data_IF_468673743247
#
_entry.id   IF_468673743247
#
_cell.length_a   1.000
_cell.length_b   1.000
_cell.length_c   1.000
_cell.angle_alpha   90.00
_cell.angle_beta   90.00
_cell.angle_gamma   90.00
#
_symmetry.space_group_name_H-M   'P 1'
#
loop_
_entity.id
_entity.type
_entity.pdbx_description
1 polymer ?
#
# COMPACT_ATOMS: atom_id res chain seq x y z
N UNK A 1 -13.18 -6.73 8.05
CA UNK A 1 -12.51 -5.41 6.37
C UNK A 1 -12.78 -4.22 6.90
N UNK A 2 -12.31 -3.20 6.37
CA UNK A 2 -12.02 -2.15 6.29
C UNK A 2 -12.25 -1.71 5.17
N UNK A 3 -12.99 0.01 5.07
CA UNK A 3 -13.69 0.53 3.68
C UNK A 3 -13.05 2.09 4.02
N UNK A 4 -12.12 2.25 3.20
CA UNK A 4 -11.85 3.92 2.98
C UNK A 4 -11.90 3.82 1.23
N UNK A 5 -12.61 3.42 0.35
CA UNK A 5 -13.24 4.34 -0.55
C UNK A 5 -13.22 5.33 -0.60
N UNK A 6 -12.45 6.28 -1.76
CA UNK A 6 -12.58 7.58 -1.76
C UNK A 6 -12.55 8.43 -0.34
N UNK A 7 -12.19 7.70 0.51
CA UNK A 7 -11.83 8.51 2.10
C UNK A 7 -10.52 8.60 1.61
N UNK A 8 -10.70 8.89 2.97
CA UNK A 8 -8.78 9.93 3.67
C UNK A 8 -8.38 8.87 4.93
N UNK A 9 -7.57 8.09 5.31
CA UNK A 9 -6.89 7.80 6.22
C UNK A 9 -5.22 8.93 6.46
N UNK A 10 -5.03 9.46 6.90
CA UNK A 10 -4.12 10.75 7.69
C UNK A 10 -3.29 10.50 8.52
N UNK A 11 -1.89 9.88 8.76
CA UNK A 11 -1.22 9.98 10.21
C UNK A 11 -0.02 11.37 9.68
N UNK A 12 -0.30 12.63 10.36
CA UNK A 12 0.44 13.43 10.02
C UNK A 12 1.33 14.08 10.90
N UNK A 13 1.64 12.91 12.07
CA UNK A 13 3.21 12.75 12.97
C UNK A 13 4.27 11.76 12.19
N UNK A 14 4.95 11.98 13.28
CA UNK A 14 6.52 11.00 12.13
C UNK A 14 6.90 9.60 13.01
N UNK A 15 5.60 9.03 13.51
CA UNK A 15 5.23 7.76 14.27
C UNK A 15 4.75 7.21 13.24
N UNK A 16 4.91 5.62 13.47
CA UNK A 16 4.40 4.26 12.41
C UNK A 16 2.67 4.73 12.25
N UNK A 17 2.42 4.76 10.81
CA UNK A 17 0.86 4.18 10.87
C UNK A 17 1.11 3.05 10.88
N UNK A 18 -0.08 2.34 11.31
CA UNK A 18 -0.18 0.68 11.32
C UNK A 18 -1.94 0.77 10.22
N UNK A 19 -2.00 0.27 9.67
CA UNK A 19 -3.58 -0.22 8.44
C UNK A 19 -3.33 -1.84 8.99
N UNK A 20 -4.54 -2.20 9.70
CA UNK A 20 -4.27 -3.71 9.90
C UNK A 20 -5.83 -4.08 9.95
N UNK A 21 -5.83 -4.68 8.46
CA UNK A 21 -7.30 -5.83 8.52
C UNK A 21 -7.37 -7.21 8.25
N UNK A 22 -7.94 -7.78 8.64
CA UNK A 22 -7.79 -9.26 9.05
C UNK A 22 -8.78 -9.53 7.50
N UNK A 23 -9.27 -9.05 7.03
CA UNK A 23 -9.60 -9.07 5.84
C UNK A 23 -9.19 -8.64 4.26
N UNK A 24 -10.46 -8.10 3.63
CA UNK A 24 -10.11 -7.21 3.05
C UNK A 24 -10.01 -5.60 3.29
N UNK A 25 -9.03 -4.84 2.81
CA UNK A 25 -9.01 -3.28 3.11
C UNK A 25 -9.12 -2.82 1.44
N UNK A 26 -10.35 -2.11 1.64
CA UNK A 26 -11.14 -1.65 0.17
C UNK A 26 -10.21 0.03 0.47
N UNK A 27 -9.33 0.50 -0.66
CA UNK A 27 -8.81 2.19 -0.56
C UNK A 27 -9.11 2.08 -2.00
N UNK A 28 -10.15 1.76 -2.81
CA UNK A 28 -10.25 2.01 -3.92
C UNK A 28 -11.13 3.40 -4.19
N UNK A 29 -9.92 4.44 -4.85
CA UNK A 29 -10.06 5.81 -5.22
C UNK A 29 -9.91 6.81 -3.92
N UNK A 30 -9.44 6.10 -2.37
CA UNK A 30 -9.03 6.17 -1.20
C UNK A 30 -7.82 6.85 -1.46
N UNK A 31 -7.42 7.25 -0.15
CA UNK A 31 -6.25 7.65 0.59
C UNK A 31 -5.60 7.14 1.73
N UNK A 32 -4.44 6.58 2.03
CA UNK A 32 -3.55 6.12 3.01
C UNK A 32 -2.38 6.89 3.14
N UNK A 33 -2.62 8.12 3.67
CA UNK A 33 -1.38 8.69 3.64
C UNK A 33 -0.31 8.93 5.37
N UNK A 34 0.85 8.45 5.14
CA UNK A 34 1.84 8.43 6.81
C UNK A 34 2.96 9.46 6.41
N UNK A 35 2.91 10.44 7.44
CA UNK A 35 3.63 11.64 7.20
C UNK A 35 5.63 10.72 8.23
N UNK A 36 4.97 9.49 8.69
CA UNK A 36 6.70 8.92 8.93
C UNK A 36 6.47 7.36 7.83
N UNK A 37 6.99 6.17 8.67
CA UNK A 37 6.69 4.93 8.66
C UNK A 37 5.41 4.36 8.36
N UNK A 38 4.89 3.78 7.37
CA UNK A 38 3.75 3.00 6.83
C UNK A 38 3.36 1.88 7.14
N UNK A 39 2.76 0.87 7.98
CA UNK A 39 3.05 -0.60 7.86
C UNK A 39 1.13 -1.02 7.50
N UNK A 40 1.13 -1.80 6.06
CA UNK A 40 -0.68 -1.86 6.33
C UNK A 40 -0.54 -3.38 5.87
N UNK A 41 -1.62 -4.03 6.76
CA UNK A 41 -1.58 -5.30 6.48
C UNK A 41 -3.11 -5.76 6.13
N UNK A 42 -3.38 -6.49 5.27
CA UNK A 42 -4.96 -7.04 4.57
C UNK A 42 -4.86 -8.73 3.83
N UNK A 43 -5.93 -9.57 3.83
CA UNK A 43 -5.88 -10.94 3.38
C UNK A 43 -5.83 -9.68 2.16
N UNK A 44 -6.90 -9.13 1.61
CA UNK A 44 -7.34 -8.38 -0.08
C UNK A 44 -7.32 -7.19 0.46
N UNK A 45 -6.16 -6.08 -0.36
CA UNK A 45 -6.21 -5.16 -0.44
C UNK A 45 -6.51 -4.75 -1.93
N UNK A 46 -7.56 -3.39 -1.80
CA UNK A 46 -7.93 -3.29 -2.93
C UNK A 46 -7.09 -1.90 -2.97
N UNK A 47 -6.81 -1.26 -4.60
CA UNK A 47 -5.94 -0.06 -3.95
C UNK A 47 -6.40 0.75 -5.72
N UNK A 48 -6.95 0.31 -6.71
CA UNK A 48 -7.54 0.75 -7.41
C UNK A 48 -7.88 2.46 -7.85
N UNK A 49 -6.92 2.63 -8.61
CA UNK A 49 -7.37 4.63 -8.40
C UNK A 49 -6.69 5.12 -6.96
N UNK A 50 -6.13 4.39 -5.98
CA UNK A 50 -5.64 5.02 -4.91
C UNK A 50 -4.89 4.86 -4.77
N UNK A 51 -4.72 5.46 -3.20
CA UNK A 51 -3.09 5.91 -3.00
C UNK A 51 -2.96 5.43 -1.73
N UNK A 52 -1.09 4.84 -1.48
CA UNK A 52 -0.70 4.33 -0.31
C UNK A 52 0.73 4.84 -0.36
N UNK A 53 0.25 6.24 0.72
CA UNK A 53 1.70 6.61 0.32
C UNK A 53 2.53 6.56 1.88
N UNK A 54 3.55 6.51 2.38
CA UNK A 54 4.32 6.79 3.00
C UNK A 54 5.86 7.96 2.73
N UNK A 55 5.98 8.84 3.38
CA UNK A 55 7.04 9.91 3.77
C UNK A 55 8.59 9.05 4.20
N UNK A 56 8.34 8.14 4.86
CA UNK A 56 9.85 7.47 5.00
C UNK A 56 9.36 6.07 4.57
N UNK A 57 9.92 4.81 5.12
CA UNK A 57 9.72 3.33 4.94
C UNK A 57 8.25 2.75 4.76
N UNK A 58 7.84 2.09 3.55
CA UNK A 58 6.32 1.20 3.47
C UNK A 58 6.44 0.18 3.69
N UNK A 59 5.97 -0.65 4.20
CA UNK A 59 5.73 -2.23 4.64
C UNK A 59 4.33 -2.88 4.02
N UNK A 60 4.20 -3.64 3.22
CA UNK A 60 2.88 -3.81 2.94
C UNK A 60 3.07 -5.72 3.03
N UNK A 61 1.79 -5.86 3.89
CA UNK A 61 1.92 -7.38 4.08
C UNK A 61 0.47 -7.77 3.77
N UNK A 62 0.35 -8.45 2.72
CA UNK A 62 -0.66 -9.05 1.78
C UNK A 62 -1.15 -10.01 1.38
N UNK A 63 -2.45 -10.98 0.89
CA UNK A 63 -2.62 -12.08 0.67
C UNK A 63 -2.47 -11.58 -0.78
N UNK A 64 -3.25 -10.62 -1.20
CA UNK A 64 -3.34 -10.27 -2.61
C UNK A 64 -3.20 -8.49 -2.66
N UNK A 65 -2.96 -8.12 -3.76
CA UNK A 65 -2.91 -6.70 -4.00
C UNK A 65 -3.46 -6.48 -5.21
N UNK A 66 -4.71 -6.07 -5.50
CA UNK A 66 -5.16 -4.84 -6.93
C UNK A 66 -4.35 -3.78 -6.96
N UNK A 67 -3.18 -2.88 -7.14
CA UNK A 67 -3.07 -1.72 -7.32
C UNK A 67 -3.34 -1.30 -8.81
N UNK A 68 -3.86 -1.52 -9.71
CA UNK A 68 -4.31 -0.93 -10.89
C UNK A 68 -5.03 0.30 -10.99
N UNK A 69 -4.09 1.40 -12.08
CA UNK A 69 -4.51 2.51 -12.10
C UNK A 69 -4.15 2.80 -10.59
N UNK A 70 -3.58 2.52 -9.74
CA UNK A 70 -3.25 2.84 -8.34
C UNK A 70 -1.91 3.30 -8.32
N UNK A 71 -1.24 3.70 -6.92
CA UNK A 71 -0.12 4.07 -6.52
C UNK A 71 0.25 3.59 -4.84
N UNK A 72 1.26 2.57 -5.18
CA UNK A 72 1.89 2.53 -4.04
C UNK A 72 3.25 3.27 -3.38
N UNK A 73 3.35 4.03 -2.75
CA UNK A 73 4.71 4.33 -3.03
C UNK A 73 5.25 4.89 -1.51
N UNK A 74 6.53 4.83 -1.30
CA UNK A 74 7.57 5.09 0.00
C UNK A 74 8.63 6.42 -0.35
N UNK A 75 8.73 6.87 0.44
CA UNK A 75 10.08 8.19 0.72
C UNK A 75 11.28 7.76 0.70
N UNK A 76 11.24 6.49 0.90
CA UNK A 76 12.74 5.75 1.30
C UNK A 76 12.66 3.96 0.63
N UNK A 77 12.42 2.78 1.81
CA UNK A 77 12.20 1.71 1.38
C UNK A 77 10.43 1.62 1.10
N UNK A 78 9.94 1.11 -0.06
CA UNK A 78 8.89 0.21 0.11
C UNK A 78 9.45 -1.64 0.25
N UNK A 79 8.65 -2.32 1.25
CA UNK A 79 8.46 -3.39 1.20
C UNK A 79 7.61 -3.79 1.16
N UNK A 80 7.27 -4.98 0.07
CA UNK A 80 6.11 -5.41 -0.45
C UNK A 80 5.65 -7.39 -0.09
N UNK A 81 5.54 -7.38 1.02
CA UNK A 81 5.06 -9.32 0.92
C UNK A 81 3.74 -9.79 0.68
N UNK A 82 3.81 -10.80 -0.28
CA UNK A 82 2.95 -10.93 -0.59
C UNK A 82 2.46 -12.35 -1.11
N UNK A 83 1.08 -12.49 -1.83
CA UNK A 83 0.65 -13.49 -3.07
C UNK A 83 0.98 -13.21 -4.76
N UNK A 84 -0.33 -12.78 -4.87
CA UNK A 84 -0.72 -12.38 -6.78
C UNK A 84 -1.00 -10.52 -6.30
N UNK A 85 0.06 -10.16 -7.41
CA UNK A 85 0.03 -8.79 -7.38
C UNK A 85 -0.30 -8.08 -8.28
N UNK A 86 -1.83 -7.51 -8.70
CA UNK A 86 -1.77 -6.95 -10.12
C UNK A 86 -1.55 -5.14 -9.93
N UNK A 87 -0.51 -4.77 -10.53
CA UNK A 87 -0.05 -3.50 -10.93
C UNK A 87 -0.37 -2.77 -12.21
N UNK A 88 -1.36 -3.33 -12.99
CA UNK A 88 -1.43 -2.99 -14.22
C UNK A 88 -1.77 -2.06 -14.63
N UNK A 89 -0.53 -0.88 -15.05
CA UNK A 89 -0.78 0.76 -15.27
C UNK A 89 -0.74 1.23 -13.48
N UNK A 90 -0.47 0.73 -12.81
CA UNK A 90 -0.56 1.18 -11.50
C UNK A 90 1.37 1.39 -11.03
N UNK A 91 1.53 1.88 -9.67
CA UNK A 91 2.97 2.01 -9.58
C UNK A 91 2.91 1.69 -7.84
N UNK A 92 4.29 1.11 -7.99
CA UNK A 92 5.15 0.25 -6.59
C UNK A 92 6.41 1.46 -6.90
N UNK A 93 6.53 2.35 -5.96
CA UNK A 93 7.59 2.85 -6.45
C UNK A 93 8.69 3.26 -4.65
N UNK A 94 10.05 3.14 -4.68
CA UNK A 94 10.30 3.79 -3.57
C UNK A 94 11.44 4.75 -4.37
N UNK A 95 11.49 5.77 -3.48
CA UNK A 95 11.79 7.20 -4.20
C UNK A 95 13.45 6.99 -3.89
N UNK A 96 13.84 7.13 -2.55
CA UNK A 96 15.27 7.37 -2.15
C UNK A 96 16.05 5.77 -1.77
N UNK A 97 14.78 5.07 -1.50
CA UNK A 97 15.64 3.86 -1.18
C UNK A 97 15.39 2.51 -1.89
N UNK A 98 15.19 1.45 -1.66
CA UNK A 98 14.79 0.33 -2.74
C UNK A 98 13.18 -0.56 -2.59
N UNK A 99 12.89 -0.62 -3.76
CA UNK A 99 11.70 -1.90 -3.73
C UNK A 99 12.00 -2.84 -3.72
N UNK A 100 11.27 -3.86 -2.58
CA UNK A 100 12.01 -5.08 -2.58
C UNK A 100 10.53 -5.66 -2.37
N UNK A 101 10.51 -6.97 -3.28
CA UNK A 101 9.00 -7.27 -3.92
C UNK A 101 9.55 -8.90 -3.39
N UNK A 102 8.99 -9.15 -2.58
CA UNK A 102 8.61 -10.80 -2.03
C UNK A 102 6.97 -10.98 -2.22
N UNK A 103 6.70 -11.15 -3.43
CA UNK A 103 5.43 -11.64 -4.30
C UNK A 103 5.14 -13.21 -4.67
N UNK A 104 4.18 -13.88 -4.71
CA UNK A 104 3.76 -15.16 -5.38
C UNK A 104 4.07 -14.92 -7.02
N UNK A 105 3.23 -13.71 -7.30
CA UNK A 105 3.42 -13.37 -9.08
C UNK A 105 3.02 -11.38 -8.84
N UNK A 106 3.64 -11.17 -9.81
CA UNK A 106 3.45 -9.82 -10.41
C UNK A 106 2.99 -9.53 -11.75
N UNK A 107 1.96 -9.33 -12.09
CA UNK A 107 1.22 -8.45 -13.05
C UNK A 107 1.64 -7.06 -13.29
N UNK A 108 2.46 -6.87 -14.21
CA UNK A 108 2.69 -5.62 -14.39
C UNK A 108 2.48 -4.75 -15.85
#
# INVERSE_FOLDING_TARGET
SLDNRAGSLAQTGTGLMTVNATGQLDNTGGKIEGNGDALVKAFTLLNNTGRIVAAQDATLNVGSLDNTEGTVAAGRNLALSGGDIDNTKGQLQAVAGNATLNVANLNN
#
